data_IF_976839592472
#
_entry.id   IF_976839592472
#
_cell.length_a   1.000
_cell.length_b   1.000
_cell.length_c   1.000
_cell.angle_alpha   90.00
_cell.angle_beta   90.00
_cell.angle_gamma   90.00
#
_symmetry.space_group_name_H-M   'P 1'
#
loop_
_entity.id
_entity.type
_entity.pdbx_description
1 polymer ?
#
# COMPACT_ATOMS: atom_id res chain seq x y z
N UNK A 1 23.87 8.15 -3.46
CA UNK A 1 23.20 8.34 -2.25
C UNK A 1 21.91 7.26 -2.23
N UNK A 2 21.44 6.09 -1.90
CA UNK A 2 20.75 5.72 -1.66
C UNK A 2 19.67 5.16 -0.43
N UNK A 3 19.44 6.24 0.15
CA UNK A 3 18.99 6.49 1.67
C UNK A 3 18.28 5.12 1.88
N UNK A 4 18.92 4.23 2.97
CA UNK A 4 18.73 2.57 2.98
C UNK A 4 17.39 2.97 3.75
N UNK A 5 16.26 2.74 3.54
CA UNK A 5 15.01 2.33 3.81
C UNK A 5 15.02 1.13 4.59
N UNK A 6 16.25 0.41 4.20
CA UNK A 6 16.65 -0.71 5.15
C UNK A 6 16.80 -0.76 6.58
N UNK A 7 16.42 0.45 7.20
CA UNK A 7 16.53 0.38 8.88
C UNK A 7 15.82 0.93 9.46
N UNK A 8 14.42 0.84 8.98
CA UNK A 8 13.21 1.20 9.60
C UNK A 8 12.72 -0.17 9.99
N UNK A 9 12.60 -0.76 11.29
CA UNK A 9 12.39 -2.14 11.70
C UNK A 9 11.18 -2.70 11.07
N UNK A 10 10.50 -2.84 9.80
CA UNK A 10 9.50 -3.55 9.55
C UNK A 10 9.78 -4.78 9.79
N UNK A 11 8.53 -5.71 10.09
CA UNK A 11 9.15 -7.17 9.99
C UNK A 11 9.00 -7.47 8.60
N UNK A 12 9.31 -8.71 8.16
CA UNK A 12 9.08 -8.76 6.68
C UNK A 12 7.91 -9.58 5.92
N UNK A 13 7.32 -8.30 5.19
CA UNK A 13 5.91 -8.48 4.50
C UNK A 13 4.81 -7.61 5.41
N UNK A 14 5.27 -6.69 6.12
CA UNK A 14 4.28 -5.47 6.46
C UNK A 14 4.47 -4.01 5.00
N UNK A 15 3.57 -3.84 4.70
CA UNK A 15 3.08 -3.11 3.98
C UNK A 15 4.10 -1.89 3.98
N UNK A 16 4.62 -1.23 2.79
CA UNK A 16 5.85 0.27 3.06
C UNK A 16 5.61 1.08 3.68
N UNK A 17 4.18 1.61 3.20
CA UNK A 17 3.60 2.46 3.44
C UNK A 17 1.59 2.33 3.90
N UNK A 18 1.57 3.18 5.34
CA UNK A 18 -0.09 2.97 5.45
C UNK A 18 -0.19 4.56 5.45
N UNK A 19 -1.25 4.75 5.08
CA UNK A 19 -2.41 5.63 5.24
C UNK A 19 -3.79 6.02 5.90
N UNK A 20 -3.56 6.05 6.78
CA UNK A 20 -4.70 6.03 7.60
C UNK A 20 -5.64 6.68 7.82
N UNK A 21 -6.39 7.39 6.39
CA UNK A 21 -7.28 7.83 5.97
C UNK A 21 -8.21 7.09 5.51
N UNK A 22 -9.77 6.90 5.76
CA UNK A 22 -11.04 6.45 5.54
C UNK A 22 -11.41 6.77 4.79
N UNK A 23 -11.05 6.13 3.24
CA UNK A 23 -11.72 6.72 2.05
C UNK A 23 -12.53 5.82 0.87
N UNK A 24 -13.82 6.60 0.50
CA UNK A 24 -14.13 5.19 -0.53
C UNK A 24 -14.83 4.14 -0.43
N UNK A 25 -15.01 4.42 1.36
CA UNK A 25 -15.52 2.66 1.39
C UNK A 25 -15.07 1.98 2.27
N UNK A 26 -13.24 2.34 2.12
CA UNK A 26 -12.13 1.56 2.95
C UNK A 26 -11.61 2.48 4.11
N UNK A 27 -11.32 1.70 4.96
CA UNK A 27 -10.84 2.00 6.43
C UNK A 27 -9.17 2.81 6.28
N UNK A 28 -8.69 2.52 5.35
CA UNK A 28 -7.55 2.74 4.77
C UNK A 28 -6.71 2.41 3.95
N UNK A 29 -5.62 2.97 3.45
CA UNK A 29 -5.04 2.41 1.91
C UNK A 29 -3.93 2.33 2.44
N UNK A 30 -2.74 0.74 2.16
CA UNK A 30 -1.84 0.17 2.41
C UNK A 30 -1.08 0.06 0.94
N UNK A 31 0.44 0.23 0.92
CA UNK A 31 0.91 0.24 -0.36
C UNK A 31 2.03 -0.44 -0.29
N UNK A 32 2.47 -1.62 -0.81
CA UNK A 32 3.30 -2.40 -0.82
C UNK A 32 4.44 -2.10 -2.35
N UNK A 33 5.72 -1.51 -2.30
CA UNK A 33 6.55 -1.15 -3.15
C UNK A 33 7.11 -1.98 -3.58
N UNK A 34 7.59 -2.27 -4.97
CA UNK A 34 7.94 -2.70 -5.89
C UNK A 34 9.16 -1.54 -6.75
N UNK A 35 10.01 -2.73 -7.03
CA UNK A 35 11.00 -2.06 -7.82
C UNK A 35 10.44 -1.82 -9.33
N UNK A 36 11.03 -0.98 -10.17
CA UNK A 36 10.63 -0.69 -11.51
C UNK A 36 12.35 -1.28 -12.29
N UNK A 37 11.91 -1.80 -13.34
CA UNK A 37 12.89 -2.09 -14.31
C UNK A 37 14.30 -1.46 -14.03
N UNK A 38 15.97 -1.89 -13.63
CA UNK A 38 15.94 -3.41 -14.55
C UNK A 38 16.46 -4.12 -13.14
N UNK A 39 15.80 -3.55 -11.21
CA UNK A 39 15.49 -4.16 -10.56
C UNK A 39 14.26 -4.78 -10.11
N UNK A 40 13.31 -4.91 -11.30
CA UNK A 40 11.57 -5.25 -10.85
C UNK A 40 11.69 -6.46 -9.99
N UNK A 41 10.76 -6.69 -9.03
CA UNK A 41 10.59 -7.89 -8.42
C UNK A 41 9.28 -8.28 -8.16
N UNK A 42 9.05 -9.38 -8.54
CA UNK A 42 7.86 -10.40 -8.27
C UNK A 42 7.38 -9.94 -6.89
N UNK A 43 5.90 -9.78 -6.14
CA UNK A 43 5.08 -9.85 -5.89
C UNK A 43 5.64 -11.47 -4.80
N UNK A 44 6.32 -11.66 -3.68
CA UNK A 44 6.07 -13.30 -3.40
C UNK A 44 4.89 -13.30 -2.54
N UNK A 45 4.47 -14.70 -2.33
CA UNK A 45 3.77 -15.37 -1.74
C UNK A 45 3.23 -14.94 -0.54
N UNK A 46 4.02 -14.93 0.38
CA UNK A 46 3.44 -14.16 1.46
C UNK A 46 3.03 -12.95 1.58
N UNK A 47 3.29 -11.43 0.84
CA UNK A 47 2.90 -10.42 0.33
C UNK A 47 1.56 -10.10 -0.45
N UNK A 48 1.37 -11.62 -1.03
CA UNK A 48 -0.25 -11.55 -1.35
C UNK A 48 -0.94 -11.74 -0.43
N UNK A 49 -0.83 -12.72 -0.06
CA UNK A 49 -1.66 -13.31 1.40
C UNK A 49 -1.67 -12.32 2.56
N UNK A 50 -0.69 -10.88 2.46
CA UNK A 50 -1.16 -10.26 3.21
C UNK A 50 -2.26 -9.27 2.63
N UNK A 51 -1.62 -8.86 1.32
CA UNK A 51 -2.51 -7.92 0.33
C UNK A 51 -3.88 -8.39 0.69
N UNK A 52 -4.60 -9.77 0.50
CA UNK A 52 -5.56 -10.56 0.34
C UNK A 52 -6.24 -10.21 1.62
N UNK A 53 -5.55 -10.41 3.22
CA UNK A 53 -6.04 -10.41 4.39
C UNK A 53 -6.44 -8.91 4.44
N UNK A 54 -5.53 -7.70 3.75
CA UNK A 54 -5.81 -6.31 4.67
C UNK A 54 -7.22 -6.37 3.73
N UNK A 55 -7.35 -6.37 2.30
CA UNK A 55 -8.29 -6.27 1.43
C UNK A 55 -9.40 -6.93 1.87
N UNK A 56 -9.52 -8.10 2.38
CA UNK A 56 -10.54 -9.21 3.21
C UNK A 56 -11.51 -7.77 4.33
N UNK A 57 -10.89 -6.88 5.18
CA UNK A 57 -10.50 -6.52 6.08
C UNK A 57 -11.30 -4.89 6.01
N UNK A 58 -11.54 -4.66 4.79
CA UNK A 58 -11.41 -3.53 4.42
C UNK A 58 -10.77 -2.23 4.18
N UNK A 59 -9.74 -2.94 4.31
CA UNK A 59 -8.89 -1.58 4.04
C UNK A 59 -8.77 -1.73 1.90
N UNK A 60 -8.07 -0.74 1.47
CA UNK A 60 -7.45 -1.19 0.42
C UNK A 60 -5.85 -0.86 0.33
N UNK A 61 -5.36 -2.49 0.03
CA UNK A 61 -3.87 -3.15 -0.42
C UNK A 61 -3.85 -3.33 -1.84
N UNK A 62 -2.60 -2.05 -1.98
CA UNK A 62 -2.49 -2.19 -3.61
C UNK A 62 -0.51 -2.40 -3.61
N UNK A 63 -0.04 -3.11 -4.98
CA UNK A 63 1.09 -3.52 -5.16
C UNK A 63 1.13 -2.19 -5.79
N UNK A 64 2.15 -1.07 -5.96
CA UNK A 64 2.87 -0.24 -6.57
C UNK A 64 3.96 -0.24 -7.34
N UNK A 65 4.38 0.13 -8.54
CA UNK A 65 5.56 -0.07 -8.94
C UNK A 65 6.46 1.22 -8.99
N UNK A 66 7.48 1.30 -8.18
CA UNK A 66 8.35 3.08 -8.04
C UNK A 66 7.27 3.90 -7.63
N UNK A 67 8.02 4.80 -7.74
CA UNK A 67 7.21 6.73 -6.85
C UNK A 67 6.13 7.42 -7.29
N UNK A 68 6.14 6.87 -9.00
CA UNK A 68 5.20 7.97 -9.91
C UNK A 68 3.91 6.49 -9.58
N UNK A 69 3.66 5.61 -9.77
CA UNK A 69 2.71 4.41 -9.33
C UNK A 69 1.53 4.95 -8.48
N UNK A 70 2.61 4.83 -7.27
CA UNK A 70 2.41 4.86 -5.70
C UNK A 70 1.57 6.65 -5.35
N UNK A 71 2.43 7.50 -6.12
CA UNK A 71 1.44 8.79 -6.27
C UNK A 71 0.26 9.58 -6.92
N UNK A 72 0.11 8.01 -8.01
CA UNK A 72 -0.81 8.02 -8.68
C UNK A 72 -2.23 7.46 -7.59
N UNK A 73 -1.66 6.72 -7.01
CA UNK A 73 -2.99 5.63 -6.40
C UNK A 73 -3.47 6.66 -5.50
N UNK A 74 -2.41 7.57 -4.10
CA UNK A 74 -2.76 8.19 -3.22
C UNK A 74 -3.52 8.96 -4.13
N UNK A 75 -2.89 9.85 -4.99
CA UNK A 75 -3.76 10.79 -5.28
C UNK A 75 -5.44 10.37 -5.92
N UNK A 76 -5.57 9.60 -6.09
CA UNK A 76 -6.74 8.62 -6.86
C UNK A 76 -7.47 8.42 -5.53
N UNK A 77 -6.73 7.49 -4.55
CA UNK A 77 -7.52 7.51 -3.34
C UNK A 77 -8.06 8.63 -2.52
N UNK A 78 -7.41 9.57 -2.33
CA UNK A 78 -7.80 10.92 -1.65
C UNK A 78 -8.65 11.99 -2.04
N UNK A 79 -9.23 11.86 -3.35
CA UNK A 79 -10.02 11.97 -4.33
C UNK A 79 -11.45 11.55 -3.98
N UNK A 80 -11.67 10.41 -3.32
CA UNK A 80 -12.65 9.25 -2.84
C UNK A 80 -13.34 10.08 -1.78
N UNK A 81 -14.71 9.78 -1.63
CA UNK A 81 -15.26 10.20 -0.44
C UNK A 81 -14.91 9.88 1.11
N UNK A 82 -15.08 10.87 2.06
CA UNK A 82 -14.14 10.43 3.05
C UNK A 82 -15.54 8.67 3.65
N UNK A 83 -15.12 8.17 4.30
CA UNK A 83 -15.64 7.08 4.59
C UNK A 83 -15.89 7.43 5.82
N UNK A 84 -17.10 7.05 5.92
CA UNK A 84 -17.82 7.58 7.80
C UNK A 84 -18.54 6.25 8.12
N UNK A 85 -19.03 6.14 9.37
CA UNK A 85 -19.51 4.77 10.39
C UNK A 85 -21.19 4.94 9.87
N UNK A 86 -21.83 4.20 9.41
CA UNK A 86 -23.03 3.97 9.42
C UNK A 86 -24.03 4.47 10.76
N UNK A 87 -24.87 5.19 10.58
CA UNK A 87 -25.62 5.23 12.18
C UNK A 87 -26.38 3.78 12.56
#
# INVERSE_FOLDING_TARGET
MAVRLKEQGVRAGVPDLVLPMACGGYFGLYIEFKATPPNDAAVYGSQYEWIRQLNLQGYLAIVCRGHFDAMEQIRAYLRLPKTVVAA
#
